data_IF_935301578116
#
_entry.id   IF_935301578116
#
_cell.length_a   1.000
_cell.length_b   1.000
_cell.length_c   1.000
_cell.angle_alpha   90.00
_cell.angle_beta   90.00
_cell.angle_gamma   90.00
#
_symmetry.space_group_name_H-M   'P 1'
#
loop_
_entity.id
_entity.type
_entity.pdbx_description
1 polymer ?
#
# COMPACT_ATOMS: atom_id res chain seq x y z
N UNK A 1 21.23 20.99 -9.90
CA UNK A 1 21.46 20.50 -8.69
C UNK A 1 21.23 18.65 -8.46
N UNK A 2 22.22 17.95 -8.72
CA UNK A 2 22.47 16.65 -9.19
C UNK A 2 21.41 16.02 -7.93
N UNK A 3 20.27 15.42 -8.39
CA UNK A 3 19.48 14.53 -7.83
C UNK A 3 20.23 13.18 -7.31
N UNK A 4 20.23 13.74 -5.79
CA UNK A 4 20.47 12.28 -5.19
C UNK A 4 19.59 11.46 -5.33
N UNK A 5 20.88 10.24 -6.24
CA UNK A 5 19.62 9.22 -6.47
C UNK A 5 19.54 8.54 -5.04
N UNK A 6 18.25 7.55 -5.11
CA UNK A 6 18.12 6.59 -3.85
C UNK A 6 18.56 5.89 -3.50
N UNK A 7 19.33 5.72 -2.48
CA UNK A 7 20.53 4.50 -2.11
C UNK A 7 20.01 3.06 -2.78
N UNK A 8 20.25 2.73 -3.46
CA UNK A 8 19.68 1.09 -3.81
C UNK A 8 19.64 0.12 -2.51
N UNK A 9 21.00 0.25 -2.04
CA UNK A 9 20.80 -0.53 -0.70
C UNK A 9 20.05 -0.63 0.77
N UNK A 10 18.77 0.99 0.72
CA UNK A 10 17.84 0.58 1.72
C UNK A 10 16.56 0.11 1.12
N UNK A 11 16.26 -0.48 -0.04
CA UNK A 11 15.12 -0.48 -0.97
C UNK A 11 15.24 -1.94 -1.34
N UNK A 12 16.42 -2.48 -1.76
CA UNK A 12 16.61 -3.82 -2.57
C UNK A 12 16.35 -4.85 -1.33
N UNK A 13 15.94 -6.01 -1.61
CA UNK A 13 15.56 -7.40 -0.73
C UNK A 13 14.05 -6.92 0.31
N UNK A 14 13.68 -5.45 0.56
CA UNK A 14 12.37 -5.19 1.62
C UNK A 14 11.48 -4.96 0.73
N UNK A 15 10.53 -5.67 2.12
CA UNK A 15 8.70 -5.62 1.38
C UNK A 15 8.34 -4.50 1.22
N UNK A 16 7.78 -3.59 0.57
CA UNK A 16 6.94 -2.98 0.22
C UNK A 16 5.11 -3.17 0.35
N UNK A 17 4.66 -3.03 0.76
CA UNK A 17 3.02 -2.84 0.78
C UNK A 17 2.70 -1.54 0.61
N UNK A 18 1.60 -0.98 -0.86
CA UNK A 18 1.27 0.07 -0.94
C UNK A 18 -0.16 -0.37 -1.23
N UNK A 19 -0.94 0.83 -0.74
CA UNK A 19 -2.38 0.84 -0.91
C UNK A 19 -2.95 1.79 -2.29
N UNK A 20 -4.01 1.86 -2.78
CA UNK A 20 -4.14 2.31 -4.20
C UNK A 20 -3.36 2.21 -5.17
N UNK A 21 -2.72 0.96 -5.00
CA UNK A 21 -1.38 0.59 -6.40
C UNK A 21 -1.89 0.18 -7.76
N UNK A 22 -3.46 0.10 -7.65
CA UNK A 22 -3.98 -0.13 -9.05
C UNK A 22 -3.86 1.00 -10.51
N UNK A 23 -3.84 2.72 -9.89
CA UNK A 23 -3.62 3.66 -10.88
C UNK A 23 -2.69 4.47 -9.94
N UNK A 24 -2.58 6.11 -11.05
CA UNK A 24 -1.70 7.00 -10.60
C UNK A 24 -0.54 7.13 -9.73
N UNK A 25 -0.12 7.56 -8.94
CA UNK A 25 1.19 7.53 -8.30
C UNK A 25 1.89 6.19 -7.46
N UNK A 26 0.47 5.17 -6.94
CA UNK A 26 1.05 3.84 -6.72
C UNK A 26 1.53 3.04 -7.19
N UNK A 27 0.96 3.16 -8.75
CA UNK A 27 1.72 2.52 -9.80
C UNK A 27 3.28 2.76 -9.92
N UNK A 28 3.71 4.32 -10.46
CA UNK A 28 5.34 4.36 -10.76
C UNK A 28 5.60 4.28 -9.37
N UNK A 29 4.46 4.40 -8.17
CA UNK A 29 6.00 4.27 -7.03
C UNK A 29 6.20 2.47 -7.33
N UNK A 30 4.99 1.78 -7.48
CA UNK A 30 5.26 0.28 -7.64
C UNK A 30 6.62 -0.33 -8.49
N UNK A 31 6.33 0.34 -9.99
CA UNK A 31 7.03 0.20 -10.75
C UNK A 31 8.62 0.94 -10.13
N UNK A 32 8.90 1.87 -9.84
CA UNK A 32 9.98 2.44 -9.44
C UNK A 32 10.70 1.11 -8.51
N UNK A 33 9.84 1.45 -6.88
CA UNK A 33 10.52 0.05 -6.34
C UNK A 33 10.67 -1.09 -6.73
N UNK A 34 9.95 -1.94 -7.82
CA UNK A 34 10.55 -2.73 -8.24
C UNK A 34 11.91 -3.17 -9.14
N UNK A 35 11.85 -1.71 -9.50
CA UNK A 35 13.06 -1.58 -10.83
C UNK A 35 14.65 -1.60 -9.66
N UNK A 36 14.05 -0.77 -8.66
CA UNK A 36 15.53 -0.91 -7.60
C UNK A 36 15.09 -2.59 -6.48
N UNK A 37 14.58 -3.44 -6.88
CA UNK A 37 15.34 -4.74 -6.28
C UNK A 37 13.57 -4.78 -5.06
N UNK A 38 13.15 -3.86 -4.84
CA UNK A 38 12.40 -4.71 -3.78
C UNK A 38 11.32 -6.01 -4.17
N UNK A 39 10.79 -6.62 -3.32
CA UNK A 39 9.94 -7.01 -2.70
C UNK A 39 8.25 -6.47 -2.82
N UNK A 40 7.08 -6.81 -3.27
CA UNK A 40 5.50 -5.85 -3.57
C UNK A 40 5.07 -6.54 -3.22
N UNK A 41 4.09 -6.28 -2.05
CA UNK A 41 2.58 -6.05 -1.84
C UNK A 41 1.61 -5.19 -2.38
N UNK A 42 1.23 -5.03 -3.40
CA UNK A 42 0.07 -4.34 -4.07
C UNK A 42 -1.35 -4.12 -3.91
N UNK A 43 -2.29 -3.25 -3.48
CA UNK A 43 -3.28 -3.42 -2.91
C UNK A 43 -4.28 -2.37 -3.14
N UNK A 44 -5.25 -2.73 -4.49
CA UNK A 44 -6.33 -1.95 -4.39
C UNK A 44 -7.86 -2.86 -4.16
N UNK A 45 -8.91 -1.92 -4.81
CA UNK A 45 -10.17 -3.02 -4.77
C UNK A 45 -10.53 -3.81 -5.52
N UNK A 46 -9.98 -3.70 -6.86
CA UNK A 46 -10.13 -4.21 -8.16
C UNK A 46 -8.73 -5.32 -8.54
N UNK A 47 -8.96 -6.48 -7.89
CA UNK A 47 -8.21 -7.50 -8.36
C UNK A 47 -7.57 -7.27 -9.98
N UNK A 48 -8.12 -7.41 -10.78
CA UNK A 48 -7.70 -7.47 -12.21
C UNK A 48 -6.86 -6.70 -12.27
N UNK A 49 -6.99 -5.35 -12.30
CA UNK A 49 -6.57 -3.92 -11.99
C UNK A 49 -4.52 -4.70 -11.45
N UNK A 50 -5.02 -4.47 -10.11
CA UNK A 50 -3.83 -5.22 -9.57
C UNK A 50 -2.96 -6.04 -10.50
N UNK A 51 -3.88 -6.98 -11.04
CA UNK A 51 -2.86 -8.40 -11.90
C UNK A 51 -2.16 -7.31 -13.43
N UNK A 52 -3.12 -6.17 -14.27
CA UNK A 52 -2.18 -6.00 -14.59
C UNK A 52 -1.32 -4.86 -14.25
N UNK A 53 -1.05 -4.15 -13.34
CA UNK A 53 -0.31 -3.46 -12.82
C UNK A 53 0.62 -4.34 -12.41
N UNK A 54 1.01 -5.56 -11.77
CA UNK A 54 1.71 -6.74 -11.64
C UNK A 54 2.54 -7.34 -13.01
N UNK A 55 2.11 -7.52 -13.83
CA UNK A 55 2.31 -7.96 -15.41
C UNK A 55 3.26 -6.69 -16.03
N UNK A 56 3.32 -5.51 -15.67
CA UNK A 56 4.09 -4.63 -16.29
C UNK A 56 4.80 -4.18 -15.46
N UNK A 57 5.16 -5.06 -14.23
CA UNK A 57 6.41 -4.57 -13.23
C UNK A 57 7.85 -5.32 -13.54
N UNK A 58 9.03 -4.73 -13.54
CA UNK A 58 10.19 -4.98 -13.65
C UNK A 58 11.12 -5.15 -12.94
N UNK A 59 12.18 -6.02 -12.65
CA UNK A 59 12.94 -5.77 -11.66
C UNK A 59 13.13 -7.14 -11.00
N UNK A 60 14.10 -7.13 -9.66
CA UNK A 60 14.94 -8.26 -9.10
C UNK A 60 14.24 -9.40 -8.55
N UNK A 61 12.80 -9.37 -7.79
CA UNK A 61 12.05 -9.61 -8.03
C UNK A 61 10.70 -9.93 -8.42
N UNK A 62 10.51 -8.84 -9.16
CA UNK A 62 9.32 -9.12 -10.69
C UNK A 62 9.00 -10.13 -11.52
N UNK A 63 8.37 -11.22 -11.73
CA UNK A 63 6.55 -10.84 -11.40
C UNK A 63 6.87 -11.78 -9.45
N UNK A 64 7.21 -12.29 -9.40
CA UNK A 64 7.38 -13.52 -8.54
C UNK A 64 7.31 -13.37 -6.98
N UNK A 65 8.00 -12.38 -6.64
CA UNK A 65 7.99 -11.16 -5.18
C UNK A 65 6.90 -10.36 -5.48
N UNK A 66 6.00 -10.14 -6.54
CA UNK A 66 5.06 -8.85 -6.34
C UNK A 66 3.51 -9.92 -6.21
N UNK A 67 2.98 -9.60 -5.02
CA UNK A 67 1.89 -10.13 -4.00
C UNK A 67 0.74 -9.09 -4.60
N UNK A 68 -0.20 -9.77 -5.01
CA UNK A 68 -1.65 -9.19 -5.07
C UNK A 68 -2.39 -9.55 -3.70
N UNK A 69 -2.54 -8.73 -3.29
CA UNK A 69 -4.13 -8.38 -2.62
C UNK A 69 -4.90 -7.12 -2.20
N UNK A 70 -6.43 -7.86 -2.89
CA UNK A 70 -7.48 -7.12 -2.93
C UNK A 70 -7.89 -6.52 -0.86
N UNK A 71 -7.84 -5.60 -1.65
CA UNK A 71 -8.35 -4.57 -0.04
C UNK A 71 -9.23 -3.57 -0.21
N UNK A 72 -10.25 -3.36 0.71
CA UNK A 72 -11.33 -2.83 1.18
C UNK A 72 -10.61 -1.51 2.29
N UNK A 73 -10.40 -0.60 2.40
CA UNK A 73 -10.20 0.51 3.73
C UNK A 73 -11.19 0.34 4.51
N UNK A 74 -12.33 0.05 4.15
CA UNK A 74 -13.96 0.64 4.43
C UNK A 74 -14.59 -0.90 4.96
N UNK A 75 -13.38 -1.85 5.26
CA UNK A 75 -14.10 -3.00 5.57
C UNK A 75 -14.19 -3.43 6.71
N UNK A 76 -13.78 -2.57 7.36
CA UNK A 76 -13.92 -2.93 9.39
C UNK A 76 -12.81 -3.37 9.45
N UNK A 77 -12.47 -3.32 11.13
CA UNK A 77 -11.15 -3.65 11.83
C UNK A 77 -10.97 -5.68 11.46
N UNK A 78 -12.17 -6.48 11.72
CA UNK A 78 -12.01 -7.56 11.78
C UNK A 78 -11.60 -8.08 10.11
N UNK A 79 -12.00 -7.55 8.94
CA UNK A 79 -11.45 -7.84 7.73
C UNK A 79 -10.15 -7.07 7.14
N UNK A 80 -10.05 -6.31 7.65
CA UNK A 80 -8.50 -5.92 7.97
C UNK A 80 -7.57 -6.39 8.46
N UNK A 81 -7.81 -7.10 9.93
CA UNK A 81 -6.95 -8.23 10.35
C UNK A 81 -6.23 -8.94 9.83
N UNK A 82 -7.73 -9.61 9.18
CA UNK A 82 -7.19 -10.69 8.30
C UNK A 82 -6.21 -10.40 7.16
N UNK A 83 -6.71 -8.92 6.31
CA UNK A 83 -5.61 -8.76 5.33
C UNK A 83 -4.30 -8.74 5.97
N UNK A 84 -4.28 -7.87 7.05
CA UNK A 84 -2.33 -8.08 7.62
C UNK A 84 -2.14 -8.91 7.76
N UNK A 85 -2.98 -10.24 8.63
CA UNK A 85 -1.97 -11.79 8.76
C UNK A 85 -1.85 -12.68 7.14
N UNK A 86 -2.62 -12.26 6.41
CA UNK A 86 -2.25 -12.73 4.88
C UNK A 86 -0.88 -11.72 4.56
N UNK A 87 -0.62 -10.28 4.61
CA UNK A 87 0.37 -9.44 4.19
C UNK A 87 1.69 -10.01 4.67
N UNK A 88 1.53 -10.13 5.81
CA UNK A 88 3.00 -10.54 7.25
C UNK A 88 2.87 -12.34 6.55
N UNK A 89 2.07 -12.90 6.00
CA UNK A 89 2.50 -14.45 5.66
C UNK A 89 3.10 -14.55 4.47
N UNK A 90 2.80 -13.53 3.75
CA UNK A 90 3.88 -13.21 2.33
C UNK A 90 4.88 -13.60 2.35
N UNK A 91 5.72 -12.99 3.24
CA UNK A 91 6.80 -12.77 3.71
C UNK A 91 7.64 -13.38 4.73
N UNK A 92 7.45 -14.67 5.38
CA UNK A 92 7.12 -14.84 6.68
C UNK A 92 8.76 -14.38 7.63
N UNK A 93 9.87 -14.18 6.96
CA UNK A 93 11.47 -13.98 7.25
C UNK A 93 11.58 -12.05 7.48
N UNK A 94 10.51 -11.80 6.52
CA UNK A 94 10.91 -10.23 6.89
C UNK A 94 9.33 -9.57 7.47
N UNK A 95 8.22 -10.34 7.19
CA UNK A 95 7.01 -9.13 7.25
C UNK A 95 7.21 -8.23 6.38
N UNK A 96 6.43 -7.28 6.48
CA UNK A 96 6.24 -5.90 6.10
C UNK A 96 6.95 -4.87 6.53
N UNK A 97 8.53 -4.34 5.81
CA UNK A 97 9.29 -3.07 6.29
C UNK A 97 8.82 -2.10 5.90
N UNK A 98 8.05 -1.57 5.12
CA UNK A 98 7.44 -0.23 4.36
C UNK A 98 5.78 -0.51 4.33
N UNK A 99 5.06 0.59 4.81
CA UNK A 99 3.69 0.19 4.49
C UNK A 99 3.23 1.81 4.31
N UNK A 100 2.63 2.15 2.77
CA UNK A 100 2.43 2.84 2.02
C UNK A 100 1.16 3.09 1.77
N UNK A 101 0.63 4.50 2.35
CA UNK A 101 -0.81 4.24 2.50
C UNK A 101 -1.14 5.67 1.37
N UNK A 102 -1.07 5.07 0.24
CA UNK A 102 -1.44 5.73 -1.19
C UNK A 102 -3.01 6.09 -1.51
N UNK A 103 -3.89 5.04 -0.89
CA UNK A 103 -4.93 4.60 -1.27
C UNK A 103 -5.90 6.09 -0.96
N UNK A 104 -6.52 6.62 -1.45
CA UNK A 104 -7.54 7.86 -1.18
C UNK A 104 -8.73 7.36 -1.75
N UNK A 105 -9.67 7.86 -1.50
CA UNK A 105 -11.30 8.63 -2.10
C UNK A 105 -10.76 10.31 -2.66
N UNK A 106 -11.10 10.35 -3.63
CA UNK A 106 -11.55 12.20 -3.77
C UNK A 106 -13.17 11.67 -4.36
N UNK A 107 -13.77 12.46 -3.35
CA UNK A 107 -15.11 12.77 -3.73
C UNK A 107 -15.08 14.08 -5.26
N UNK A 108 -16.11 13.90 -6.26
CA UNK A 108 -16.28 14.76 -7.03
C UNK A 108 -16.18 16.08 -6.85
N UNK A 109 -15.66 16.91 -7.69
CA UNK A 109 -15.20 18.58 -7.35
C UNK A 109 -16.47 18.96 -7.39
N UNK A 110 -16.57 19.66 -6.09
CA UNK A 110 -18.13 20.70 -6.12
C UNK A 110 -17.78 21.82 -5.16
N UNK A 111 -18.78 22.93 -5.26
CA UNK A 111 -18.43 23.69 -4.18
C UNK A 111 -18.61 23.24 -2.87
N UNK A 112 -17.69 23.98 -1.69
CA UNK A 112 -17.81 23.82 -0.33
C UNK A 112 -19.42 23.52 0.08
N UNK A 113 -20.18 24.04 -0.75
CA UNK A 113 -21.73 24.42 -0.38
C UNK A 113 -22.62 23.08 -0.66
N UNK A 114 -22.06 22.45 -1.21
CA UNK A 114 -22.65 21.41 -2.51
C UNK A 114 -22.12 20.09 -1.89
N UNK A 115 -21.24 19.80 -0.86
CA UNK A 115 -20.54 18.44 -0.44
C UNK A 115 -21.34 18.32 0.66
N UNK A 116 -21.97 16.94 0.33
CA UNK A 116 -22.69 16.18 1.50
C UNK A 116 -21.95 15.52 2.68
N UNK A 117 -22.57 15.48 3.63
CA UNK A 117 -21.75 14.77 4.58
C UNK A 117 -21.71 13.52 4.69
N UNK A 118 -22.36 12.55 3.92
CA UNK A 118 -22.17 11.21 3.69
C UNK A 118 -20.48 11.56 2.52
N UNK A 119 -20.47 12.58 1.69
CA UNK A 119 -19.78 12.60 0.63
C UNK A 119 -18.05 12.50 1.81
N UNK A 120 -18.13 13.49 2.54
CA UNK A 120 -17.09 13.58 3.82
C UNK A 120 -17.11 12.68 4.53
N UNK A 121 -18.16 11.85 4.92
CA UNK A 121 -17.79 10.52 5.48
C UNK A 121 -16.97 9.93 4.90
N UNK A 122 -17.31 9.56 3.49
CA UNK A 122 -16.79 8.26 2.80
C UNK A 122 -15.35 9.13 2.60
N UNK A 123 -14.63 9.90 2.53
CA UNK A 123 -13.43 10.42 2.40
C UNK A 123 -12.63 10.71 3.64
N UNK A 124 -13.25 10.60 4.94
CA UNK A 124 -12.61 10.54 6.25
C UNK A 124 -12.41 8.82 6.29
N UNK A 125 -13.55 7.90 5.87
CA UNK A 125 -13.56 6.13 6.64
C UNK A 125 -12.78 6.04 5.19
N UNK A 126 -11.87 6.33 4.27
CA UNK A 126 -10.92 5.81 3.30
C UNK A 126 -9.59 6.22 4.08
N UNK A 127 -9.53 7.60 4.39
CA UNK A 127 -8.33 8.50 3.60
C UNK A 127 -8.00 8.31 5.27
N UNK A 128 -8.75 8.21 6.53
CA UNK A 128 -8.07 8.60 7.90
C UNK A 128 -8.51 7.15 8.39
N UNK A 129 -9.73 6.36 8.68
CA UNK A 129 -9.89 5.72 9.60
C UNK A 129 -9.28 4.80 9.23
N UNK A 130 -9.50 4.07 7.54
CA UNK A 130 -8.83 3.01 7.20
C UNK A 130 -7.44 2.58 7.37
N UNK A 131 -6.72 4.19 6.75
CA UNK A 131 -5.26 4.11 7.23
C UNK A 131 -5.14 3.70 8.85
N UNK A 132 -5.53 4.71 9.62
CA UNK A 132 -5.51 4.47 10.89
C UNK A 132 -5.84 2.67 11.56
N UNK A 133 -6.69 2.44 11.34
CA UNK A 133 -6.65 1.07 11.86
C UNK A 133 -6.05 0.21 10.91
N UNK A 134 -5.62 0.16 9.63
CA UNK A 134 -4.62 -0.49 9.46
C UNK A 134 -3.46 -0.33 9.62
N UNK A 135 -3.08 0.83 10.22
CA UNK A 135 -1.79 1.28 11.09
C UNK A 135 -1.75 0.46 12.20
N UNK A 136 -2.65 0.51 12.99
CA UNK A 136 -3.50 -0.58 14.55
C UNK A 136 -2.77 -1.20 14.23
N UNK A 137 -3.25 -2.46 12.65
CA UNK A 137 -3.26 -3.83 13.12
C UNK A 137 -1.69 -3.93 12.66
N UNK A 138 -1.12 -3.80 11.59
CA UNK A 138 0.18 -3.51 11.69
C UNK A 138 1.18 -3.39 12.28
N UNK A 139 1.14 -2.18 13.20
CA UNK A 139 2.37 -1.81 13.67
C UNK A 139 3.27 -2.95 14.46
N UNK A 140 1.67 -3.81 15.61
CA UNK A 140 2.54 -4.53 16.25
C UNK A 140 3.50 -5.84 16.00
N UNK A 141 3.49 -6.29 14.39
CA UNK A 141 3.84 -6.85 13.92
C UNK A 141 5.46 -6.34 13.10
N UNK A 142 5.36 -4.98 13.06
CA UNK A 142 6.50 -4.32 12.87
C UNK A 142 7.42 -4.13 14.34
N UNK A 143 6.85 -3.52 15.34
CA UNK A 143 7.72 -3.06 16.55
C UNK A 143 7.81 -4.59 16.46
N UNK A 144 7.48 -5.84 17.38
CA UNK A 144 7.86 -7.02 17.07
C UNK A 144 9.36 -7.62 16.70
N UNK A 145 9.25 -7.56 15.56
CA UNK A 145 10.33 -7.39 14.65
C UNK A 145 11.42 -6.04 14.90
N UNK A 146 11.47 -5.43 15.66
CA UNK A 146 11.83 -3.73 15.68
C UNK A 146 12.23 -2.85 15.15
N UNK A 147 11.54 -3.38 13.95
CA UNK A 147 11.63 -2.38 12.42
C UNK A 147 10.56 -2.66 11.86
N UNK A 148 9.80 -1.29 10.85
CA UNK A 148 8.84 -0.83 10.17
C UNK A 148 8.94 0.76 10.25
N UNK A 149 8.26 1.09 9.06
CA UNK A 149 8.10 2.49 8.49
C UNK A 149 7.01 2.84 7.49
N UNK A 150 5.93 3.70 8.25
CA UNK A 150 4.66 4.41 7.63
C UNK A 150 4.93 5.12 6.52
N UNK A 151 4.84 5.79 5.09
CA UNK A 151 4.69 6.62 4.68
C UNK A 151 3.21 6.75 4.54
N UNK A 152 2.71 8.35 4.37
CA UNK A 152 1.55 8.50 4.42
C UNK A 152 1.48 9.73 3.35
#
# INVERSE_FOLDING_TARGET
MSKKQPKRQLIEDKVFWITGASRGIGVILAQQLASLGAKLIISARNEAELNQVKSQLKGKHAPDGVKILPLDLTSGEDSLRKIVDIAESFFPDSGVDYMFHNAAFERPKSSVLDVTEDGLKATFDVNVLGTITLTKLLAPFMLKRGKGHFVV
#
